data_IF_869444133981
#
_entry.id   IF_869444133981
#
_cell.length_a   1.000
_cell.length_b   1.000
_cell.length_c   1.000
_cell.angle_alpha   90.00
_cell.angle_beta   90.00
_cell.angle_gamma   90.00
#
_symmetry.space_group_name_H-M   'P 1'
#
loop_
_entity.id
_entity.type
_entity.pdbx_description
1 polymer ?
#
# COMPACT_ATOMS: atom_id res chain seq x y z
N UNK A 1 -19.74 -1.56 3.96
CA UNK A 1 -19.15 -0.32 2.63
C UNK A 1 -17.42 -0.17 3.75
N UNK A 2 -17.64 0.21 4.99
CA UNK A 2 -16.77 0.14 5.76
C UNK A 2 -15.87 -0.69 5.88
N UNK A 3 -16.56 -2.55 5.83
CA UNK A 3 -16.02 -3.57 6.44
C UNK A 3 -15.08 -3.73 4.97
N UNK A 4 -15.50 -3.70 3.76
CA UNK A 4 -14.99 -3.70 2.94
C UNK A 4 -13.93 -2.63 2.23
N UNK A 5 -13.85 -1.17 2.73
CA UNK A 5 -12.36 -1.15 2.89
C UNK A 5 -11.62 -1.12 3.62
N UNK A 6 -11.83 -1.85 4.92
CA UNK A 6 -10.54 -2.51 6.12
C UNK A 6 -10.14 -3.74 5.25
N UNK A 7 -10.74 -4.26 4.95
CA UNK A 7 -10.53 -5.81 4.37
C UNK A 7 -9.35 -5.66 3.13
N UNK A 8 -9.96 -4.95 2.31
CA UNK A 8 -8.95 -3.96 0.81
C UNK A 8 -7.79 -3.13 1.72
N UNK A 9 -7.75 -2.42 2.36
CA UNK A 9 -6.12 -2.21 3.44
C UNK A 9 -5.61 -3.05 3.74
N UNK A 10 -6.15 -3.94 5.12
CA UNK A 10 -5.75 -5.16 5.74
C UNK A 10 -4.86 -5.80 4.41
N UNK A 11 -5.47 -6.50 3.07
CA UNK A 11 -5.13 -7.48 2.45
C UNK A 11 -3.83 -6.70 2.17
N UNK A 12 -3.90 -5.25 1.10
CA UNK A 12 -2.97 -4.75 0.22
C UNK A 12 -1.79 -4.81 1.05
N UNK A 13 -1.68 -4.12 2.37
CA UNK A 13 -0.66 -3.49 3.45
C UNK A 13 -0.48 -5.35 2.81
N UNK A 14 -0.52 -5.89 3.94
CA UNK A 14 -0.25 -7.44 3.77
C UNK A 14 0.26 -8.50 2.71
N UNK A 15 0.10 -8.22 1.13
CA UNK A 15 0.92 -8.11 0.15
C UNK A 15 1.66 -7.76 0.06
N UNK A 16 1.77 -5.95 0.04
CA UNK A 16 3.10 -5.76 0.15
C UNK A 16 4.17 -6.10 0.92
N UNK A 17 3.69 -6.07 2.25
CA UNK A 17 4.30 -6.76 3.71
C UNK A 17 5.40 -8.29 3.23
N UNK A 18 4.41 -9.29 2.60
CA UNK A 18 4.40 -10.42 2.21
C UNK A 18 5.20 -10.85 0.67
N UNK A 19 5.30 -9.72 0.41
CA UNK A 19 6.77 -9.38 -0.97
C UNK A 19 7.74 -9.12 -0.84
N UNK A 20 7.77 -8.39 0.36
CA UNK A 20 9.37 -7.71 1.27
C UNK A 20 11.03 -8.97 1.41
N UNK A 21 11.40 -8.41 1.26
CA UNK A 21 12.78 -9.36 1.54
C UNK A 21 12.83 -9.50 2.89
N UNK A 22 12.73 -8.42 3.49
CA UNK A 22 13.37 -8.48 5.03
C UNK A 22 11.69 -8.53 6.13
N UNK A 23 10.69 -9.04 5.57
CA UNK A 23 9.35 -9.55 6.23
C UNK A 23 9.86 -10.48 7.26
N UNK A 24 9.59 -11.01 8.54
CA UNK A 24 9.43 -11.62 9.76
C UNK A 24 8.56 -12.82 9.95
N UNK A 25 7.27 -12.63 8.68
CA UNK A 25 6.29 -13.20 8.44
C UNK A 25 6.33 -14.78 8.26
N UNK A 26 6.87 -14.69 7.07
CA UNK A 26 6.86 -16.12 6.29
C UNK A 26 8.37 -16.09 6.02
N UNK A 27 9.14 -17.32 5.83
CA UNK A 27 9.89 -18.35 4.96
C UNK A 27 10.62 -17.64 4.15
N UNK A 28 9.53 -17.94 3.09
CA UNK A 28 9.91 -16.91 1.62
C UNK A 28 9.38 -15.65 1.94
N UNK A 29 9.80 -15.06 0.52
CA UNK A 29 9.15 -13.65 0.49
C UNK A 29 7.99 -14.34 -0.82
N UNK A 30 6.94 -13.80 -1.31
CA UNK A 30 5.62 -13.58 -1.66
C UNK A 30 6.46 -13.16 -3.47
N UNK A 31 5.87 -13.80 -5.10
CA UNK A 31 6.28 -13.16 -5.73
C UNK A 31 5.79 -11.72 -5.37
N UNK A 32 7.10 -10.84 -6.86
CA UNK A 32 6.83 -9.19 -6.53
C UNK A 32 6.03 -9.46 -7.77
N UNK A 33 5.26 -10.12 -8.01
CA UNK A 33 3.66 -9.52 -8.48
C UNK A 33 2.59 -9.54 -7.95
N UNK A 34 2.84 -10.19 -6.44
CA UNK A 34 1.36 -10.31 -5.49
C UNK A 34 1.69 -8.48 -5.16
N UNK A 35 3.12 -8.11 -5.21
CA UNK A 35 3.57 -6.66 -4.72
C UNK A 35 2.20 -5.46 -5.37
N UNK A 36 2.47 -5.65 -6.49
CA UNK A 36 1.65 -4.68 -7.84
C UNK A 36 0.21 -4.91 -7.15
N UNK A 37 -0.34 -6.07 -7.39
CA UNK A 37 -1.58 -6.43 -6.44
C UNK A 37 -2.11 -5.57 -5.31
N UNK A 38 -1.31 -5.64 -4.37
CA UNK A 38 -1.21 -4.85 -2.92
C UNK A 38 -1.63 -3.66 -3.47
N UNK A 39 -0.37 -2.68 -4.21
CA UNK A 39 -0.68 -1.44 -4.74
C UNK A 39 -2.45 -1.40 -5.49
N UNK A 40 -2.62 -2.08 -6.34
CA UNK A 40 -3.63 -1.83 -6.95
C UNK A 40 -5.09 -1.76 -5.73
N UNK A 41 -4.50 -2.74 -4.83
CA UNK A 41 -6.00 -2.65 -3.71
C UNK A 41 -5.99 -1.94 -3.02
N UNK A 42 -4.65 -1.02 -2.34
CA UNK A 42 -4.72 -0.04 -1.79
C UNK A 42 -5.33 1.31 -2.73
N UNK A 43 -4.59 1.46 -3.85
CA UNK A 43 -5.80 2.37 -5.05
C UNK A 43 -7.37 2.49 -4.93
N UNK A 44 -7.73 1.02 -5.02
CA UNK A 44 -9.08 1.00 -5.10
C UNK A 44 -9.60 1.36 -3.81
N UNK A 45 -9.18 0.97 -2.54
CA UNK A 45 -9.35 0.89 -0.90
C UNK A 45 -9.35 3.20 -0.87
N UNK A 46 -8.24 4.09 -1.68
CA UNK A 46 -8.06 5.00 -1.66
C UNK A 46 -9.89 5.84 -2.39
N UNK A 47 -10.08 5.24 -3.80
CA UNK A 47 -11.07 5.19 -4.76
C UNK A 47 -12.76 5.39 -4.24
N UNK A 48 -12.53 4.25 -3.05
CA UNK A 48 -13.65 3.97 -2.19
C UNK A 48 -13.97 4.65 -1.03
N UNK A 49 -12.82 5.57 -0.18
CA UNK A 49 -12.91 6.17 0.85
C UNK A 49 -13.91 7.44 0.87
N UNK A 50 -13.72 8.23 -0.77
CA UNK A 50 -14.70 9.92 -0.26
C UNK A 50 -16.52 9.35 -0.27
N UNK A 51 -16.42 7.37 -0.85
CA UNK A 51 -17.99 7.25 -0.70
C UNK A 51 -18.52 6.80 0.58
N UNK A 52 -17.25 6.55 1.78
CA UNK A 52 -17.46 6.21 3.15
C UNK A 52 -17.67 6.95 4.32
N UNK A 53 -16.65 7.96 3.83
CA UNK A 53 -16.22 8.99 5.30
C UNK A 53 -16.42 10.30 4.66
N UNK A 54 -17.14 11.37 5.79
CA UNK A 54 -16.92 12.77 5.62
C UNK A 54 -16.18 13.21 4.52
N UNK A 55 -16.43 14.26 4.21
CA UNK A 55 -15.50 15.02 3.08
C UNK A 55 -14.11 15.33 3.31
N UNK A 56 -14.13 15.79 4.80
CA UNK A 56 -13.00 16.55 5.44
C UNK A 56 -11.94 14.95 5.76
N UNK A 57 -12.62 14.16 6.05
CA UNK A 57 -11.81 12.44 6.74
C UNK A 57 -11.63 11.65 5.00
N UNK A 58 -12.09 11.80 3.91
CA UNK A 58 -12.00 11.76 2.38
C UNK A 58 -10.35 12.59 2.36
N UNK A 59 -10.24 13.92 2.15
CA UNK A 59 -9.14 14.71 2.25
C UNK A 59 -8.39 14.21 2.59
N UNK A 60 -8.10 14.15 4.19
CA UNK A 60 -6.95 13.44 5.07
C UNK A 60 -6.62 11.87 4.58
N UNK A 61 -7.59 11.47 3.52
CA UNK A 61 -6.68 9.60 3.28
C UNK A 61 -6.07 10.01 1.85
N UNK A 62 -6.61 10.68 1.16
CA UNK A 62 -5.83 11.66 -0.21
C UNK A 62 -4.24 12.00 0.14
N UNK A 63 -3.83 13.04 1.48
CA UNK A 63 -2.73 13.48 1.53
C UNK A 63 -1.90 12.17 2.13
N UNK A 64 -2.58 11.62 3.12
CA UNK A 64 -1.82 10.30 4.12
C UNK A 64 -1.04 9.74 2.41
N UNK A 65 -1.95 9.20 1.32
CA UNK A 65 -1.58 8.53 0.03
C UNK A 65 -0.52 9.13 -0.73
N UNK A 66 -0.31 10.46 -0.60
CA UNK A 66 0.47 11.37 -1.44
C UNK A 66 1.78 10.94 -0.67
N UNK A 67 1.79 11.17 0.43
CA UNK A 67 2.75 11.29 1.81
C UNK A 67 3.54 10.13 1.61
N UNK A 68 3.02 9.18 1.47
CA UNK A 68 3.28 7.20 1.09
C UNK A 68 4.01 7.80 0.11
N UNK A 69 3.23 7.75 -1.01
CA UNK A 69 4.04 7.79 -2.80
C UNK A 69 5.60 8.30 -2.41
N UNK A 70 5.46 10.08 -1.84
CA UNK A 70 6.05 11.26 -1.98
C UNK A 70 8.04 10.04 -0.94
N UNK A 71 7.43 9.28 0.17
CA UNK A 71 8.21 8.58 1.11
C UNK A 71 9.42 7.08 0.03
N UNK A 72 8.13 6.44 -0.83
CA UNK A 72 8.65 5.20 -1.48
C UNK A 72 9.64 5.78 -3.22
N UNK A 73 9.53 7.12 -3.20
CA UNK A 73 10.02 7.89 -4.78
C UNK A 73 11.64 7.58 -3.95
N UNK A 74 12.29 8.30 -3.11
CA UNK A 74 13.68 8.16 -2.45
C UNK A 74 13.71 6.99 -2.11
N UNK A 75 13.00 5.98 -1.65
CA UNK A 75 13.57 4.63 -1.17
C UNK A 75 13.68 3.79 -2.31
N UNK A 76 12.91 4.10 -3.18
CA UNK A 76 13.40 3.40 -4.49
C UNK A 76 14.66 3.54 -5.24
N UNK A 77 15.11 5.28 -5.35
CA UNK A 77 16.38 5.25 -5.75
C UNK A 77 17.31 5.32 -4.95
N UNK A 78 17.35 4.70 -3.65
CA UNK A 78 18.31 4.65 -2.95
C UNK A 78 18.15 2.68 -3.26
N UNK A 79 17.30 1.82 -3.24
CA UNK A 79 17.13 0.19 -3.31
C UNK A 79 17.84 0.33 -5.21
N UNK A 80 17.55 1.06 -6.21
CA UNK A 80 18.35 0.74 -7.57
C UNK A 80 19.70 1.05 -7.39
N UNK A 81 20.05 2.26 -6.53
CA UNK A 81 21.30 2.06 -6.27
C UNK A 81 22.26 0.94 -5.83
N UNK A 82 21.70 0.59 -4.81
CA UNK A 82 22.42 -0.47 -3.78
C UNK A 82 22.51 -2.25 -4.78
N UNK A 83 21.91 -1.83 -6.14
CA UNK A 83 21.89 -3.41 -6.58
C UNK A 83 22.50 -3.57 -7.60
N UNK A 84 23.24 -2.03 -8.55
CA UNK A 84 24.16 -1.94 -9.46
C UNK A 84 25.60 -1.06 -8.72
#
# INVERSE_FOLDING_TARGET
MLFVFLTFIAAGVSFIYASNRHQLALNTPISKKFKQLGYLLLISSAVISPFIFNGAASVFIWLMLIMLVLIIIPISSFLIRSIR
#
